data_IF_449037316396
#
_entry.id   IF_449037316396
#
_cell.length_a   1.000
_cell.length_b   1.000
_cell.length_c   1.000
_cell.angle_alpha   90.00
_cell.angle_beta   90.00
_cell.angle_gamma   90.00
#
_symmetry.space_group_name_H-M   'P 1'
#
loop_
_entity.id
_entity.type
_entity.pdbx_description
1 polymer ?
#
# COMPACT_ATOMS: atom_id res chain seq x y z
N UNK A 1 14.59 -9.42 6.37
CA UNK A 1 14.10 -8.73 6.42
C UNK A 1 12.47 -8.73 5.75
N UNK A 2 11.32 -8.99 6.51
CA UNK A 2 9.77 -9.28 6.49
C UNK A 2 9.02 -8.58 6.06
N UNK A 3 9.72 -7.34 5.45
CA UNK A 3 8.87 -6.22 4.86
C UNK A 3 8.64 -6.54 3.34
N UNK A 4 7.57 -5.91 2.51
CA UNK A 4 7.92 -5.33 1.35
C UNK A 4 7.21 -3.91 1.23
N UNK A 5 8.34 -3.18 0.64
CA UNK A 5 7.77 -1.93 0.10
C UNK A 5 7.16 -1.32 -1.12
N UNK A 6 6.06 -1.00 -0.77
CA UNK A 6 4.95 -0.54 -2.06
C UNK A 6 4.57 0.57 -2.00
N UNK A 7 4.37 1.29 -3.42
CA UNK A 7 4.59 2.72 -3.68
C UNK A 7 2.73 2.46 -4.60
N UNK A 8 2.02 3.53 -3.76
CA UNK A 8 1.07 3.76 -4.70
C UNK A 8 0.91 5.32 -5.16
N UNK A 9 0.74 5.88 -6.51
CA UNK A 9 0.75 7.19 -7.08
C UNK A 9 -0.68 7.66 -7.49
N UNK A 10 -0.90 9.33 -7.47
CA UNK A 10 -1.76 9.53 -7.75
C UNK A 10 -1.58 10.78 -8.15
N UNK A 11 -2.08 11.68 -9.25
CA UNK A 11 -1.96 12.99 -9.67
C UNK A 11 -2.34 14.08 -9.35
N UNK A 12 -1.41 15.17 -9.30
CA UNK A 12 -2.51 16.16 -8.05
C UNK A 12 -3.27 16.94 -9.20
N UNK A 13 -3.87 17.11 -8.55
CA UNK A 13 -5.34 18.44 -9.76
C UNK A 13 -4.55 19.73 -10.11
N UNK A 14 -5.11 19.75 -10.99
CA UNK A 14 -4.76 21.35 -11.18
C UNK A 14 -4.77 22.83 -10.59
N UNK A 15 -3.40 23.86 -11.00
CA UNK A 15 -4.17 24.65 -9.77
C UNK A 15 -3.40 24.76 -8.54
N UNK A 16 -2.70 24.02 -7.88
CA UNK A 16 -2.03 23.34 -6.92
C UNK A 16 -0.36 24.07 -6.64
N UNK A 17 -0.20 24.74 -6.05
CA UNK A 17 1.58 25.23 -5.80
C UNK A 17 2.62 24.20 -5.98
N UNK A 18 2.37 23.06 -4.96
CA UNK A 18 3.06 21.89 -5.12
C UNK A 18 3.04 21.23 -6.25
N UNK A 19 2.37 21.34 -7.26
CA UNK A 19 2.47 21.15 -8.88
C UNK A 19 3.39 21.74 -9.45
N UNK A 20 4.47 22.48 -9.34
CA UNK A 20 5.45 22.76 -9.85
C UNK A 20 6.73 22.41 -9.31
N UNK A 21 6.56 21.89 -8.40
CA UNK A 21 7.37 20.81 -7.82
C UNK A 21 7.96 19.46 -8.00
N UNK A 22 6.14 18.93 -7.69
CA UNK A 22 5.97 17.39 -7.89
C UNK A 22 4.70 17.19 -8.75
N UNK A 23 4.68 16.50 -10.21
CA UNK A 23 3.32 16.35 -11.10
C UNK A 23 2.63 15.13 -10.21
N UNK A 24 3.16 14.87 -9.17
CA UNK A 24 2.69 13.07 -9.03
C UNK A 24 2.59 13.28 -7.49
N UNK A 25 1.66 12.98 -6.28
CA UNK A 25 1.83 12.69 -5.09
C UNK A 25 1.62 11.03 -4.74
N UNK A 26 2.76 10.45 -4.17
CA UNK A 26 3.25 9.01 -3.77
C UNK A 26 2.94 9.17 -2.51
N UNK A 27 2.42 7.28 -2.12
CA UNK A 27 2.57 7.34 -1.00
C UNK A 27 3.49 6.02 -1.14
N UNK A 28 4.03 5.69 0.03
CA UNK A 28 5.03 4.38 0.14
C UNK A 28 4.90 3.59 1.52
N UNK A 29 4.70 2.79 1.83
CA UNK A 29 4.39 1.86 2.56
C UNK A 29 5.78 0.80 3.03
N UNK A 30 6.14 0.48 3.81
CA UNK A 30 6.33 -0.70 4.53
C UNK A 30 5.73 -1.97 5.06
N UNK A 31 5.50 -2.74 4.36
CA UNK A 31 4.15 -3.88 4.87
C UNK A 31 4.20 -5.02 5.39
N UNK A 32 4.90 -5.39 6.59
CA UNK A 32 4.86 -6.84 7.07
C UNK A 32 4.01 -8.00 6.29
N UNK A 33 5.06 -8.99 5.71
CA UNK A 33 4.26 -9.79 5.02
C UNK A 33 3.40 -10.70 5.50
N UNK A 34 3.61 -11.23 7.01
CA UNK A 34 2.75 -12.21 7.06
C UNK A 34 0.98 -11.66 7.85
N UNK A 35 1.39 -10.31 8.56
CA UNK A 35 0.05 -9.74 9.09
C UNK A 35 -0.41 -8.55 7.94
N UNK A 36 0.24 -8.30 6.94
CA UNK A 36 -0.38 -7.14 6.42
C UNK A 36 -0.14 -5.90 6.66
N UNK A 37 0.79 -6.01 7.98
CA UNK A 37 0.44 -4.42 8.70
C UNK A 37 1.14 -3.08 8.13
N UNK A 38 1.49 -1.98 7.86
CA UNK A 38 1.93 -1.30 7.77
C UNK A 38 2.87 -0.60 9.05
N UNK A 39 3.59 -0.92 8.66
CA UNK A 39 4.79 -0.60 9.82
C UNK A 39 5.18 0.56 9.87
N UNK A 40 5.86 1.45 8.44
CA UNK A 40 5.70 2.82 8.21
C UNK A 40 5.29 3.10 6.90
N UNK A 41 4.93 4.42 7.14
CA UNK A 41 4.46 4.84 5.68
C UNK A 41 4.72 6.28 5.37
N UNK A 42 5.18 6.94 3.90
CA UNK A 42 5.57 7.97 3.58
C UNK A 42 4.98 8.39 2.39
N UNK A 43 4.76 9.55 2.51
CA UNK A 43 4.51 10.46 1.43
C UNK A 43 5.46 11.89 0.54
N UNK A 44 4.65 12.34 -0.26
CA UNK A 44 5.44 13.58 -1.50
C UNK A 44 4.84 14.73 -1.07
N UNK A 45 4.00 14.84 0.51
CA UNK A 45 3.52 16.20 0.45
C UNK A 45 5.07 17.42 0.94
N UNK A 46 4.63 18.47 0.78
CA UNK A 46 5.37 19.35 0.89
C UNK A 46 6.49 19.81 2.38
N UNK A 47 5.22 19.37 3.38
CA UNK A 47 5.87 19.87 4.80
C UNK A 47 6.33 18.64 5.54
N UNK A 48 6.94 18.48 6.22
CA UNK A 48 7.53 17.06 6.90
C UNK A 48 6.27 17.14 7.85
N UNK A 49 5.49 17.93 8.03
CA UNK A 49 4.12 17.80 9.36
C UNK A 49 3.25 16.84 8.80
N UNK A 50 2.82 17.21 7.31
CA UNK A 50 2.09 16.44 6.72
C UNK A 50 1.82 15.25 6.09
N UNK A 51 3.92 15.04 5.98
CA UNK A 51 3.76 13.81 5.74
C UNK A 51 3.51 13.28 7.37
N UNK A 52 3.92 13.35 8.38
CA UNK A 52 3.70 12.73 9.46
C UNK A 52 2.84 12.27 9.61
N UNK A 53 1.81 13.44 9.51
CA UNK A 53 0.12 13.31 9.90
C UNK A 53 -0.11 12.13 8.82
N UNK A 54 0.08 11.69 7.99
CA UNK A 54 -0.23 10.90 6.78
C UNK A 54 0.20 9.35 7.35
N UNK A 55 1.41 9.79 8.12
CA UNK A 55 2.22 8.09 8.39
C UNK A 55 1.22 7.85 10.09
N UNK A 56 0.63 8.75 10.45
CA UNK A 56 0.26 8.33 11.92
C UNK A 56 -1.35 7.77 11.49
N UNK A 57 -1.92 8.12 10.21
CA UNK A 57 -3.33 7.47 9.57
C UNK A 57 -3.32 6.23 9.44
N UNK A 58 -1.70 6.27 8.55
CA UNK A 58 -1.95 4.41 7.93
C UNK A 58 -0.82 3.42 8.91
N UNK A 59 -0.19 3.75 9.47
CA UNK A 59 0.51 3.25 10.29
C UNK A 59 -0.42 2.37 11.37
N UNK A 60 0.26 0.98 11.46
CA UNK A 60 -0.87 -0.58 12.52
C UNK A 60 -1.63 -0.52 11.99
N UNK A 61 -2.00 0.20 10.25
CA UNK A 61 -3.19 -0.58 9.52
C UNK A 61 -2.82 -1.88 9.07
N UNK A 62 -3.64 -2.80 8.96
CA UNK A 62 -3.81 -4.13 7.99
C UNK A 62 -4.66 -3.81 6.80
N UNK A 63 -3.71 -4.05 6.01
CA UNK A 63 -4.45 -4.16 4.45
C UNK A 63 -5.28 -5.38 4.20
N UNK A 64 -4.87 -6.31 5.26
CA UNK A 64 -5.78 -7.55 4.93
C UNK A 64 -7.43 -6.97 5.13
N UNK A 65 -7.58 -6.07 6.11
CA UNK A 65 -8.63 -5.82 6.83
C UNK A 65 -9.34 -4.43 5.54
N UNK A 66 -8.88 -4.25 4.57
CA UNK A 66 -9.02 -3.85 3.42
C UNK A 66 -8.48 -2.30 3.79
N UNK A 67 -8.83 -1.27 2.55
CA UNK A 67 -8.44 0.02 2.83
C UNK A 67 -9.15 1.16 3.52
N UNK A 68 -10.49 0.75 3.85
CA UNK A 68 -11.87 1.89 3.99
C UNK A 68 -11.43 2.32 4.69
N UNK A 69 -11.53 1.98 6.08
CA UNK A 69 -10.56 2.51 7.37
C UNK A 69 -9.63 4.13 7.16
N UNK A 70 -8.48 3.55 6.44
CA UNK A 70 -7.63 4.87 6.84
C UNK A 70 -8.12 5.61 5.08
N UNK A 71 -8.49 5.15 4.60
CA UNK A 71 -9.44 5.80 3.29
C UNK A 71 -10.45 7.20 3.65
N UNK A 72 -11.10 6.58 4.43
CA UNK A 72 -12.28 7.66 5.07
C UNK A 72 -11.39 8.44 6.53
N UNK A 73 -10.18 8.07 7.41
CA UNK A 73 -9.22 8.63 7.74
C UNK A 73 -8.75 10.19 7.12
N UNK A 74 -8.30 9.64 6.07
CA UNK A 74 -7.65 10.42 5.20
C UNK A 74 -8.76 11.95 4.76
N UNK A 75 -9.89 11.38 4.11
CA UNK A 75 -11.22 11.88 3.06
C UNK A 75 -11.30 13.11 4.97
N UNK A 76 -11.97 12.65 5.82
CA UNK A 76 -12.22 13.44 7.26
C UNK A 76 -11.46 14.53 7.64
N UNK A 77 -10.15 13.92 7.95
CA UNK A 77 -9.15 14.48 8.79
C UNK A 77 -7.61 15.28 8.08
N UNK A 78 -7.96 14.91 6.54
CA UNK A 78 -7.10 15.82 6.10
C UNK A 78 -8.06 17.02 5.29
N UNK A 79 -7.78 18.21 5.48
CA UNK A 79 -8.62 19.60 4.93
C UNK A 79 -7.61 20.29 4.22
N UNK A 80 -6.76 19.72 3.24
CA UNK A 80 -6.00 20.39 2.31
C UNK A 80 -6.78 19.86 0.88
N UNK A 81 -5.82 20.60 -0.25
CA UNK A 81 -5.92 20.33 -1.47
C UNK A 81 -5.46 18.73 -1.83
N UNK A 82 -4.41 18.77 -1.27
CA UNK A 82 -4.54 17.21 -1.60
C UNK A 82 -4.80 15.92 -0.98
N UNK A 83 -6.18 16.06 -0.21
CA UNK A 83 -6.83 15.04 0.12
C UNK A 83 -7.57 14.31 -1.15
N UNK A 84 -7.73 14.14 -2.21
CA UNK A 84 -8.44 13.77 -3.16
C UNK A 84 -6.94 13.01 -3.79
N UNK A 85 -5.99 13.11 -3.91
CA UNK A 85 -4.50 12.81 -4.16
C UNK A 85 -3.96 11.94 -3.36
N UNK A 86 -4.31 12.03 -1.81
CA UNK A 86 -3.57 11.22 -1.16
C UNK A 86 -4.45 9.92 -0.79
N UNK A 87 -6.03 10.09 -1.26
CA UNK A 87 -6.83 8.79 -1.01
C UNK A 87 -6.77 8.28 -2.44
N UNK A 88 -6.72 8.50 -3.46
CA UNK A 88 -6.84 8.21 -4.79
C UNK A 88 -5.20 6.91 -4.62
N UNK A 89 -4.02 8.04 -4.35
CA UNK A 89 -2.50 7.49 -4.51
C UNK A 89 -2.69 5.66 -3.00
N UNK A 90 -3.55 6.04 -2.17
CA UNK A 90 -3.75 5.29 -0.92
C UNK A 90 -4.70 3.68 -1.81
N UNK A 91 -5.78 4.23 -2.34
CA UNK A 91 -6.09 3.17 -3.35
C UNK A 91 -5.18 2.62 -4.34
N UNK A 92 -4.12 3.06 -5.10
CA UNK A 92 -3.61 2.39 -5.76
C UNK A 92 -2.48 1.78 -5.08
N UNK A 93 -1.99 2.31 -3.78
CA UNK A 93 -1.35 1.09 -3.26
C UNK A 93 -1.91 -0.41 -2.51
N UNK A 94 -3.06 0.40 -2.42
CA UNK A 94 -3.70 -1.03 -1.67
C UNK A 94 -4.09 -2.23 -3.25
N UNK A 95 -4.15 -2.17 -4.46
CA UNK A 95 -4.21 -1.79 -5.41
C UNK A 95 -3.17 -3.20 -5.96
N UNK A 96 -1.69 -2.53 -5.25
CA UNK A 96 -0.40 -3.27 -5.88
C UNK A 96 -0.21 -4.48 -4.57
N UNK A 97 -0.60 -4.06 -3.46
CA UNK A 97 -0.49 -5.29 -2.60
C UNK A 97 -1.38 -6.14 -2.62
N UNK A 98 -2.55 -6.22 -3.29
CA UNK A 98 -3.50 -7.49 -3.36
C UNK A 98 -2.59 -7.91 -4.49
N UNK A 99 -2.36 -7.23 -5.75
CA UNK A 99 -1.53 -8.17 -6.99
C UNK A 99 -0.08 -8.90 -6.06
N UNK A 100 0.19 -8.34 -5.26
CA UNK A 100 1.46 -8.79 -4.38
C UNK A 100 0.74 -9.72 -3.92
N UNK A 101 -0.27 -9.77 -3.20
CA UNK A 101 -0.94 -11.53 -2.43
C UNK A 101 -1.14 -12.93 -3.23
N UNK A 102 -1.91 -12.02 -4.25
CA UNK A 102 -1.88 -13.07 -5.22
C UNK A 102 -1.33 -13.89 -5.98
N UNK A 103 0.08 -13.11 -6.06
CA UNK A 103 1.31 -13.53 -6.76
C UNK A 103 2.38 -14.15 -5.94
N UNK A 104 1.77 -14.45 -4.45
CA UNK A 104 2.44 -14.77 -3.38
C UNK A 104 2.17 -16.56 -3.47
N UNK A 105 0.53 -16.84 -2.90
CA UNK A 105 -0.14 -17.71 -3.43
C UNK A 105 0.28 -18.38 -4.64
N UNK A 106 0.60 -17.97 -5.61
CA UNK A 106 1.09 -18.93 -6.85
C UNK A 106 2.61 -19.55 -6.56
N UNK A 107 3.21 -18.97 -6.11
CA UNK A 107 4.74 -19.04 -5.44
C UNK A 107 4.56 -20.53 -4.82
N UNK A 108 3.37 -20.58 -3.30
CA UNK A 108 3.31 -21.80 -3.05
C UNK A 108 2.83 -23.07 -3.31
N UNK A 109 1.46 -22.49 -4.37
CA UNK A 109 1.43 -24.28 -5.31
C UNK A 109 2.81 -24.96 -6.01
N UNK A 110 3.35 -23.61 -6.50
CA UNK A 110 4.61 -24.28 -7.19
C UNK A 110 5.13 -25.04 -6.95
N UNK A 111 5.70 -24.80 -5.74
CA UNK A 111 6.47 -25.75 -4.79
C UNK A 111 6.00 -27.29 -4.45
N UNK A 112 4.49 -27.89 -4.73
CA UNK A 112 4.08 -28.74 -4.59
C UNK A 112 4.09 -29.65 -5.64
N UNK A 113 5.41 -30.06 -6.33
CA UNK A 113 5.79 -31.42 -7.03
C UNK A 113 6.78 -32.13 -6.47
N UNK A 114 6.24 -32.91 -5.63
CA UNK A 114 6.99 -34.99 -5.16
C UNK A 114 6.19 -35.49 -5.64
N UNK A 115 6.66 -35.95 -6.44
CA UNK A 115 6.69 -37.20 -7.44
C UNK A 115 5.37 -38.40 -7.42
N UNK A 116 5.09 -39.23 -8.46
CA UNK A 116 4.02 -39.88 -8.73
C UNK A 116 4.25 -41.16 -7.69
N UNK A 117 3.84 -41.50 -6.90
CA UNK A 117 3.96 -43.06 -6.46
C UNK A 117 3.43 -43.77 -6.92
N UNK A 118 4.30 -44.73 -7.65
CA UNK A 118 3.94 -45.86 -8.40
C UNK A 118 4.78 -46.91 -7.50
N UNK A 119 3.90 -47.22 -6.48
CA UNK A 119 4.29 -49.01 -6.12
C UNK A 119 3.38 -49.58 -6.26
N UNK A 120 3.36 -50.67 -7.10
CA UNK A 120 3.24 -52.27 -7.62
C UNK A 120 3.42 -52.47 -6.22
N UNK A 121 3.17 -53.20 -5.17
CA UNK A 121 3.05 -54.71 -5.18
C UNK A 121 1.80 -55.16 -4.31
N UNK A 122 1.10 -56.06 -5.07
CA UNK A 122 0.22 -57.60 -4.06
C UNK A 122 -1.42 -56.62 -4.21
#
# INVERSE_FOLDING_TARGET
MNTVFIAGHAKLPSGMAAKSIYETLTITAEIDKKYGVIVTAGCTLATDHGKQFVQTILKGHSLQDGIQFPLDHIKRHYLGKAGNALASALMDLFKQYEQYQKSAYVQEECGVISAPSSRMNR
#
